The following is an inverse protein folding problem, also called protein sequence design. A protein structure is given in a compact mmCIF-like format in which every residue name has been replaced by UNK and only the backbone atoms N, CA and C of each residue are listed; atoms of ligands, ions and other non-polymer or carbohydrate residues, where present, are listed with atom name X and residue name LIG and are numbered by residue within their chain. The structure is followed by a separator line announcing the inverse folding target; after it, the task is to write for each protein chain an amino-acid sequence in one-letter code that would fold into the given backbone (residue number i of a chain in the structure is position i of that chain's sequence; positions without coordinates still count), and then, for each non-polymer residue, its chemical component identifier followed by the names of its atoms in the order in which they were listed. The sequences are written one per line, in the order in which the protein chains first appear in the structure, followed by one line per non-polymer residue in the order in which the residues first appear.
data_IF_459429403977
#
_entry.id   IF_459429403977
#
_cell.length_a   1.000
_cell.length_b   1.000
_cell.length_c   1.000
_cell.angle_alpha   90.00
_cell.angle_beta   90.00
_cell.angle_gamma   90.00
#
_symmetry.space_group_name_H-M   'P 1'
#
loop_
_entity.id
_entity.type
_entity.pdbx_description
1 polymer ?
#
# COMPACT_ATOMS: atom_id res chain seq x y z
N UNK A 1 16.08 10.17 -14.70
CA UNK A 1 15.40 10.32 -14.53
C UNK A 1 14.14 9.07 -13.76
N UNK A 2 13.80 8.02 -14.58
CA UNK A 2 13.25 6.61 -14.38
C UNK A 2 13.58 6.49 -12.76
N UNK A 3 14.62 5.84 -12.85
CA UNK A 3 15.24 5.54 -11.54
C UNK A 3 14.87 5.88 -10.68
N UNK A 4 15.58 7.22 -10.43
CA UNK A 4 14.87 7.82 -9.85
C UNK A 4 13.62 8.55 -9.28
N UNK A 5 12.89 8.75 -9.87
CA UNK A 5 11.52 8.85 -9.81
C UNK A 5 11.02 7.35 -8.80
N UNK A 6 11.60 6.28 -9.60
CA UNK A 6 11.33 4.73 -8.92
C UNK A 6 11.89 4.90 -7.33
N UNK A 7 12.94 5.75 -7.12
CA UNK A 7 13.34 5.65 -5.47
C UNK A 7 12.58 6.59 -4.63
N UNK A 8 12.06 7.44 -5.01
CA UNK A 8 11.11 8.80 -4.44
C UNK A 8 9.76 7.96 -4.64
N UNK A 9 9.48 7.04 -5.04
CA UNK A 9 8.12 6.25 -5.50
C UNK A 9 8.13 5.20 -3.96
N UNK A 10 9.92 4.84 -3.95
CA UNK A 10 9.62 3.64 -2.57
C UNK A 10 9.58 4.36 -1.12
N UNK A 11 10.23 5.68 -1.63
CA UNK A 11 10.60 6.50 -0.63
C UNK A 11 9.09 7.23 0.80
N UNK A 12 8.34 7.32 -0.18
CA UNK A 12 6.84 7.93 -0.32
C UNK A 12 6.15 6.85 0.32
N UNK A 13 6.11 5.64 -0.26
CA UNK A 13 5.01 4.52 0.33
C UNK A 13 6.40 4.26 1.82
N UNK A 14 7.57 4.37 2.05
CA UNK A 14 7.90 3.79 3.05
C UNK A 14 7.21 4.60 4.75
N UNK A 15 7.29 6.05 3.71
CA UNK A 15 6.29 6.68 4.65
C UNK A 15 4.90 6.46 5.36
N UNK A 16 4.18 6.12 3.83
CA UNK A 16 2.53 6.21 3.77
C UNK A 16 2.46 4.57 4.43
N UNK A 17 3.41 3.86 4.70
CA UNK A 17 2.90 2.75 5.36
C UNK A 17 2.71 3.06 7.03
N UNK A 18 3.53 3.78 7.01
CA UNK A 18 3.02 4.56 8.82
C UNK A 18 1.60 4.79 9.01
N UNK A 19 0.47 5.12 7.83
CA UNK A 19 -0.89 5.91 7.76
C UNK A 19 -1.84 4.76 7.13
N UNK A 20 -0.84 3.70 7.68
CA UNK A 20 -2.33 2.25 7.02
C UNK A 20 -3.26 2.00 8.22
N UNK A 21 -3.71 3.55 8.77
CA UNK A 21 -4.65 3.07 10.07
C UNK A 21 -5.72 2.12 9.54
N UNK A 22 -6.52 2.09 10.94
CA UNK A 22 -7.90 1.60 10.65
C UNK A 22 -8.91 2.68 10.81
N UNK A 23 -10.53 2.69 11.33
CA UNK A 23 -11.04 2.95 11.72
C UNK A 23 -12.00 2.40 12.61
N UNK A 24 -12.16 3.76 13.49
CA UNK A 24 -13.80 3.90 14.34
C UNK A 24 -14.49 4.68 14.22
N UNK A 25 -15.46 3.73 13.91
CA UNK A 25 -16.91 4.15 12.94
C UNK A 25 -17.86 4.53 14.19
N UNK A 26 -18.79 5.41 14.18
CA UNK A 26 -20.42 5.81 15.45
C UNK A 26 -21.22 4.67 14.50
N UNK A 27 -22.03 3.63 15.17
CA UNK A 27 -22.71 2.58 15.11
C UNK A 27 -24.14 3.44 15.59
N UNK A 28 -24.74 3.00 14.94
CA UNK A 28 -26.49 2.93 14.99
C UNK A 28 -26.91 2.66 16.00
N UNK A 29 -26.33 1.61 17.12
CA UNK A 29 -26.93 1.79 18.42
C UNK A 29 -25.48 1.65 19.12
N UNK A 30 -25.74 2.45 20.39
CA UNK A 30 -24.40 2.90 20.99
C UNK A 30 -23.87 1.35 21.97
N UNK A 31 -24.82 -0.06 21.79
CA UNK A 31 -24.15 -1.44 22.63
C UNK A 31 -23.22 -1.76 21.43
N UNK A 32 -22.82 -1.42 20.82
CA UNK A 32 -22.51 -1.86 19.66
C UNK A 32 -20.50 -0.94 19.63
N UNK A 33 -19.56 -1.39 18.82
CA UNK A 33 -18.67 -0.67 18.81
C UNK A 33 -18.52 -1.46 17.11
N UNK A 34 -18.03 -0.32 15.87
CA UNK A 34 -17.52 -0.87 14.90
C UNK A 34 -15.94 -0.33 14.98
N UNK A 35 -15.11 -1.19 14.39
CA UNK A 35 -13.56 -0.98 14.70
C UNK A 35 -13.31 -1.62 12.99
N UNK A 36 -12.52 -0.97 12.11
CA UNK A 36 -11.88 -1.31 11.03
C UNK A 36 -10.58 -1.49 11.27
N UNK A 37 -9.57 -2.13 10.76
CA UNK A 37 -8.09 -2.63 10.33
C UNK A 37 -8.01 -2.65 9.42
N UNK A 38 -6.76 -2.97 8.96
CA UNK A 38 -6.35 -3.36 7.57
C UNK A 38 -5.17 -4.51 7.96
N UNK A 39 -5.26 -5.37 7.04
CA UNK A 39 -5.02 -6.97 7.07
C UNK A 39 -3.63 -6.63 5.68
N UNK A 40 -2.96 -7.04 5.46
CA UNK A 40 -1.90 -7.27 4.28
C UNK A 40 -2.99 -8.46 3.25
N UNK A 41 -3.48 -8.29 2.01
CA UNK A 41 -4.40 -9.15 1.27
C UNK A 41 -3.42 -10.45 1.32
N UNK A 42 -2.62 -11.00 1.45
CA UNK A 42 -1.13 -11.56 1.03
C UNK A 42 0.14 -11.54 0.19
N UNK A 43 -0.08 -12.83 -0.65
CA UNK A 43 0.94 -12.87 -2.18
C UNK A 43 0.51 -12.06 -3.18
N UNK A 44 0.98 -11.27 -3.82
CA UNK A 44 0.86 -9.98 -4.80
C UNK A 44 1.25 -10.52 -6.13
N UNK A 45 0.92 -10.50 -7.18
CA UNK A 45 1.40 -10.34 -8.84
C UNK A 45 2.01 -9.54 -9.35
N UNK A 46 2.72 -8.90 -9.59
CA UNK A 46 3.08 -7.47 -10.34
C UNK A 46 3.32 -7.89 -12.23
N UNK A 47 2.80 -7.16 -12.35
CA UNK A 47 2.77 -6.92 -14.16
C UNK A 47 2.40 -5.99 -14.72
N UNK A 48 3.81 -5.41 -15.36
CA UNK A 48 4.06 -4.23 -16.13
C UNK A 48 4.15 -4.23 -17.72
N UNK A 49 3.69 -3.33 -18.05
CA UNK A 49 4.48 -3.01 -19.98
C UNK A 49 5.94 -2.46 -19.93
N UNK A 50 6.40 -2.52 -20.75
CA UNK A 50 7.65 -2.74 -20.77
C UNK A 50 8.22 -1.39 -21.12
N UNK A 51 7.21 -0.27 -21.47
CA UNK A 51 7.87 1.18 -21.79
C UNK A 51 8.39 1.82 -20.61
N UNK A 52 7.98 1.55 -19.79
CA UNK A 52 8.62 2.16 -18.28
C UNK A 52 9.03 0.96 -17.36
N UNK A 53 9.77 0.33 -17.38
CA UNK A 53 9.80 -0.88 -16.62
C UNK A 53 9.73 -0.67 -15.07
N UNK A 54 10.89 0.53 -14.48
CA UNK A 54 11.28 0.16 -13.11
C UNK A 54 10.00 1.14 -12.72
N UNK A 55 9.66 2.13 -12.89
CA UNK A 55 8.40 3.38 -12.83
C UNK A 55 7.32 1.80 -12.01
N UNK A 56 7.10 1.59 -13.65
CA UNK A 56 5.23 1.02 -13.32
C UNK A 56 5.51 -0.13 -12.41
N UNK A 57 6.89 -1.37 -12.45
CA UNK A 57 7.15 -2.33 -11.11
C UNK A 57 7.09 -1.34 -9.78
N UNK A 58 8.07 -0.57 -9.38
CA UNK A 58 7.78 0.56 -8.15
C UNK A 58 6.77 0.96 -7.80
N UNK A 59 5.61 1.57 -8.32
CA UNK A 59 4.11 1.62 -7.88
C UNK A 59 3.40 0.93 -7.58
N UNK A 60 3.92 -0.45 -8.24
CA UNK A 60 3.32 -2.09 -7.21
C UNK A 60 3.95 -2.49 -6.59
N UNK A 61 4.95 -2.24 -6.50
CA UNK A 61 6.10 -3.24 -5.45
C UNK A 61 5.79 -2.79 -3.92
N UNK A 62 6.51 -1.18 -4.35
CA UNK A 62 6.22 0.01 -3.16
C UNK A 62 5.19 -0.17 -2.27
N UNK A 63 4.15 -0.13 -2.76
CA UNK A 63 2.62 -0.28 -1.87
C UNK A 63 2.24 -1.50 -1.06
N UNK A 64 2.73 -2.77 -2.56
CA UNK A 64 2.69 -3.86 -2.07
C UNK A 64 3.40 -4.20 -0.33
N UNK A 65 4.68 -3.90 -0.53
CA UNK A 65 5.58 -4.14 0.48
C UNK A 65 5.22 -3.38 1.83
N UNK A 66 4.34 -2.21 1.17
CA UNK A 66 4.31 -1.21 2.85
C UNK A 66 2.96 -1.34 3.39
N UNK A 67 2.13 -2.33 2.52
CA UNK A 67 0.79 -3.12 3.43
C UNK A 67 1.55 -4.17 4.19
N UNK A 68 2.61 -4.88 3.87
CA UNK A 68 2.82 -5.86 4.15
C UNK A 68 2.57 -7.15 3.75
N UNK A 69 2.41 -6.76 2.61
CA UNK A 69 1.90 -8.08 1.30
C UNK A 69 3.84 -8.51 0.53
N UNK A 70 3.85 -10.01 0.44
CA UNK A 70 4.73 -10.57 -0.57
C UNK A 70 4.08 -10.28 -1.84
N UNK A 71 5.22 -9.71 -2.28
CA UNK A 71 5.38 -9.83 -4.03
C UNK A 71 6.06 -10.36 -5.54
#
# INVERSE_FOLDING_TARGET
AEVLHSADTFEWFAEEGKRAYGQVIPPANAAKRHITIKHPVGVVGAIGPWNFPITLQSRKIAPALAAGCTI
#
